data_IF_348578303220
#
_entry.id   IF_348578303220
#
_cell.length_a   1.000
_cell.length_b   1.000
_cell.length_c   1.000
_cell.angle_alpha   90.00
_cell.angle_beta   90.00
_cell.angle_gamma   90.00
#
_symmetry.space_group_name_H-M   'P 1'
#
loop_
_entity.id
_entity.type
_entity.pdbx_description
1 polymer ?
#
# COMPACT_ATOMS: atom_id res chain seq x y z
N UNK A 1 -9.47 -0.80 -25.12
CA UNK A 1 -7.87 -2.06 -25.71
C UNK A 1 -6.70 -2.14 -24.62
N UNK A 2 -6.87 -3.44 -24.50
CA UNK A 2 -5.20 -3.50 -23.54
C UNK A 2 -4.22 -3.99 -24.24
N UNK A 3 -3.15 -3.36 -24.63
CA UNK A 3 -2.42 -3.59 -25.36
C UNK A 3 -0.83 -4.77 -25.16
N UNK A 4 -1.22 -4.65 -23.71
CA UNK A 4 0.21 -5.78 -23.20
C UNK A 4 -0.61 -7.04 -22.63
N UNK A 5 -2.11 -7.26 -22.96
CA UNK A 5 -2.40 -8.44 -23.02
C UNK A 5 -3.51 -8.84 -23.66
N UNK A 6 -3.42 -8.10 -25.01
CA UNK A 6 -4.03 -8.30 -26.17
C UNK A 6 -5.72 -8.56 -26.30
N UNK A 7 -6.28 -8.04 -25.36
CA UNK A 7 -7.54 -8.31 -25.11
C UNK A 7 -8.82 -6.63 -24.84
N UNK A 8 -9.85 -6.92 -25.33
CA UNK A 8 -10.98 -5.95 -24.60
C UNK A 8 -11.26 -6.39 -23.69
N UNK A 9 -10.62 -4.98 -22.68
CA UNK A 9 -11.32 -5.31 -21.13
C UNK A 9 -12.97 -3.89 -21.02
N UNK A 10 -13.82 -4.97 -20.68
CA UNK A 10 -14.85 -4.05 -20.20
C UNK A 10 -14.55 -2.68 -18.91
N UNK A 11 -14.86 -1.65 -18.94
CA UNK A 11 -14.86 -0.80 -18.18
C UNK A 11 -13.44 -0.56 -17.76
N UNK A 12 -12.17 -0.84 -18.77
CA UNK A 12 -10.94 -0.60 -18.72
C UNK A 12 -9.83 0.21 -17.96
N UNK A 13 -9.61 0.08 -16.27
CA UNK A 13 -9.28 0.89 -15.71
C UNK A 13 -7.16 0.88 -16.01
N UNK A 14 -6.46 -0.09 -15.82
CA UNK A 14 -5.58 -0.02 -15.99
C UNK A 14 -4.93 -1.49 -16.11
N UNK A 15 -3.84 -1.94 -17.14
CA UNK A 15 -2.77 -2.97 -16.56
C UNK A 15 -1.59 -2.96 -15.33
N UNK A 16 -2.31 -3.87 -14.48
CA UNK A 16 -1.54 -3.12 -13.27
C UNK A 16 -0.40 -4.49 -13.29
N UNK A 17 0.82 -3.63 -12.83
CA UNK A 17 1.87 -5.27 -13.30
C UNK A 17 2.34 -5.68 -11.83
N UNK A 18 1.75 -5.09 -10.72
CA UNK A 18 1.87 -5.97 -9.66
C UNK A 18 0.91 -7.03 -9.28
N UNK A 19 -0.38 -7.19 -10.20
CA UNK A 19 -0.78 -8.37 -9.79
C UNK A 19 -0.78 -9.22 -11.15
N UNK A 20 -0.18 -8.48 -12.24
CA UNK A 20 -0.17 -9.32 -13.90
C UNK A 20 -1.23 -9.35 -14.24
N UNK A 21 -2.08 -8.20 -14.20
CA UNK A 21 -3.62 -8.60 -15.06
C UNK A 21 -4.07 -7.53 -14.94
N UNK A 22 -5.07 -7.08 -15.93
CA UNK A 22 -5.95 -5.77 -16.14
C UNK A 22 -7.18 -5.56 -14.97
N UNK A 23 -7.06 -4.23 -15.02
CA UNK A 23 -8.39 -3.64 -13.67
C UNK A 23 -9.22 -3.66 -14.77
N UNK A 24 -10.90 -3.49 -14.81
CA UNK A 24 -11.75 -3.51 -15.17
C UNK A 24 -13.24 -3.81 -14.53
N UNK A 25 -13.96 -3.68 -15.13
CA UNK A 25 -15.30 -3.67 -14.07
C UNK A 25 -15.70 -4.52 -13.49
N UNK A 26 -15.11 -5.92 -13.76
CA UNK A 26 -15.25 -7.55 -13.34
C UNK A 26 -14.96 -7.27 -11.86
N UNK A 27 -13.11 -7.08 -11.72
CA UNK A 27 -12.69 -6.93 -10.48
C UNK A 27 -11.84 -5.88 -9.62
N UNK A 28 -12.50 -4.46 -10.21
CA UNK A 28 -12.28 -3.69 -9.28
C UNK A 28 -12.49 -3.49 -8.05
N UNK A 29 -14.06 -3.66 -8.09
CA UNK A 29 -14.10 -4.31 -6.28
C UNK A 29 -12.91 -5.14 -5.23
N UNK A 30 -12.59 -5.72 -6.10
CA UNK A 30 -11.66 -6.90 -5.35
C UNK A 30 -10.39 -6.11 -5.30
N UNK A 31 -9.80 -5.00 -6.30
CA UNK A 31 -8.72 -3.77 -5.98
C UNK A 31 -8.70 -3.42 -5.12
N UNK A 32 -9.86 -2.52 -5.23
CA UNK A 32 -10.18 -1.66 -4.02
C UNK A 32 -9.95 -2.34 -2.27
N UNK A 33 -10.64 -3.82 -2.49
CA UNK A 33 -10.60 -4.32 -0.73
C UNK A 33 -8.74 -5.10 -0.83
N UNK A 34 -8.37 -4.98 -2.15
CA UNK A 34 -6.77 -5.54 -2.12
C UNK A 34 -5.85 -4.36 -1.47
N UNK A 35 -6.26 -2.84 -1.50
CA UNK A 35 -5.37 -1.88 -1.72
C UNK A 35 -6.11 -1.50 -0.31
N UNK A 36 -7.08 -1.59 0.07
CA UNK A 36 -7.25 -1.31 1.60
C UNK A 36 -6.89 -2.34 2.31
N UNK A 37 -6.72 -3.40 1.88
CA UNK A 37 -5.73 -4.66 2.80
C UNK A 37 -4.75 -4.42 2.78
N UNK A 38 -4.23 -4.30 2.03
CA UNK A 38 -2.67 -3.57 1.59
C UNK A 38 -2.05 -2.82 2.99
N UNK A 39 -2.76 -1.54 2.46
CA UNK A 39 -2.72 -0.49 3.81
C UNK A 39 -3.10 -0.92 4.87
N UNK A 40 -3.94 -1.72 5.63
CA UNK A 40 -4.17 -2.07 6.77
C UNK A 40 -3.11 -3.11 7.39
N UNK A 41 -2.46 -3.78 6.09
CA UNK A 41 -1.41 -4.78 6.83
C UNK A 41 -0.46 -4.34 7.44
N UNK A 42 -0.40 -2.89 6.36
CA UNK A 42 1.01 -2.11 6.80
C UNK A 42 1.09 -1.42 7.94
N UNK A 43 -0.40 -0.97 8.20
CA UNK A 43 -0.21 -0.12 9.45
C UNK A 43 -0.44 -0.84 10.74
N UNK A 44 -0.70 -2.34 10.26
CA UNK A 44 -0.46 -3.31 11.78
C UNK A 44 0.85 -3.58 12.15
N UNK A 45 1.59 -3.94 10.89
CA UNK A 45 3.14 -4.22 10.98
C UNK A 45 3.72 -3.02 11.93
N UNK A 46 3.75 -1.61 11.05
CA UNK A 46 4.07 -0.92 11.60
C UNK A 46 3.81 -0.68 12.99
N UNK A 47 2.68 -0.97 13.82
CA UNK A 47 2.23 -0.22 14.77
C UNK A 47 2.58 -1.36 15.92
N UNK A 48 3.14 -2.77 15.80
CA UNK A 48 3.11 -3.91 16.37
C UNK A 48 4.86 -3.71 16.73
N UNK A 49 5.81 -3.32 15.45
CA UNK A 49 7.58 -2.63 15.37
C UNK A 49 7.36 -1.81 16.47
N UNK A 50 6.25 -0.48 16.29
CA UNK A 50 6.47 0.40 17.61
C UNK A 50 6.11 -0.03 19.03
N UNK A 51 5.41 -1.22 19.23
CA UNK A 51 4.92 -2.00 20.58
C UNK A 51 5.98 -2.39 20.84
N UNK A 52 7.00 -3.54 19.78
CA UNK A 52 7.85 -4.39 20.56
C UNK A 52 8.67 -3.27 21.30
N UNK A 53 9.45 -1.97 20.18
CA UNK A 53 9.87 -1.29 21.13
C UNK A 53 10.01 -0.39 22.50
N UNK A 54 8.53 -0.51 22.60
CA UNK A 54 7.76 0.13 23.65
C UNK A 54 7.61 -0.83 24.67
N UNK A 55 7.75 -1.61 24.50
CA UNK A 55 7.07 -3.01 25.35
C UNK A 55 8.23 -2.88 26.53
N UNK A 56 9.22 -3.07 26.55
CA UNK A 56 11.02 -3.66 27.26
C UNK A 56 11.34 -2.07 27.96
N UNK A 57 10.90 -1.32 27.93
CA UNK A 57 11.26 0.30 28.16
C UNK A 57 11.22 -0.04 29.42
N UNK A 58 10.45 -1.28 30.12
CA UNK A 58 10.38 -1.17 31.69
C UNK A 58 11.78 -1.51 32.91
N UNK A 59 12.79 -1.36 31.87
CA UNK A 59 14.27 -1.55 32.74
C UNK A 59 14.36 -0.13 32.41
N UNK A 60 14.44 0.33 33.85
CA UNK A 60 15.13 2.09 33.73
C UNK A 60 16.86 1.85 33.87
N UNK A 61 16.89 1.66 32.75
CA UNK A 61 18.23 2.28 31.77
C UNK A 61 18.08 3.72 30.94
N UNK A 62 18.71 4.47 31.33
CA UNK A 62 19.02 5.34 30.03
C UNK A 62 19.09 5.17 28.89
N UNK A 63 17.49 5.65 28.12
CA UNK A 63 17.81 4.78 27.23
C UNK A 63 18.47 5.29 26.30
N UNK A 64 19.64 5.09 25.57
CA UNK A 64 20.45 5.71 24.53
C UNK A 64 20.11 5.37 22.84
N UNK A 65 20.26 6.06 22.13
CA UNK A 65 19.72 5.13 20.76
C UNK A 65 20.82 3.88 20.10
N UNK A 66 21.97 4.46 20.71
CA UNK A 66 22.59 2.85 20.66
C UNK A 66 22.11 1.39 20.83
N UNK A 67 21.75 1.76 22.27
CA UNK A 67 21.21 0.53 22.97
C UNK A 67 19.71 -0.15 22.13
N UNK A 68 19.21 1.21 21.77
CA UNK A 68 18.06 0.57 21.44
C UNK A 68 18.00 0.22 19.73
N UNK A 69 19.29 0.18 18.88
CA UNK A 69 19.26 0.67 17.77
C UNK A 69 20.16 -1.18 17.85
N UNK A 70 20.90 -1.66 18.87
CA UNK A 70 21.48 -2.84 19.12
C UNK A 70 20.50 -4.43 19.46
N UNK A 71 19.25 -3.64 20.63
CA UNK A 71 18.22 -4.12 20.51
C UNK A 71 17.30 -4.82 19.67
N UNK A 72 16.94 -3.75 19.13
CA UNK A 72 15.59 -3.93 17.73
C UNK A 72 15.82 -3.64 16.60
N UNK A 73 17.20 -4.33 15.64
CA UNK A 73 17.18 -3.68 14.70
C UNK A 73 16.87 -4.14 13.57
N UNK A 74 15.75 -5.14 13.73
CA UNK A 74 14.31 -5.97 12.78
C UNK A 74 13.85 -4.87 12.84
N UNK A 75 13.09 -4.80 13.95
CA UNK A 75 11.82 -3.90 14.18
C UNK A 75 11.75 -2.50 13.61
N UNK A 76 13.53 -2.43 13.87
CA UNK A 76 13.56 -0.80 13.34
C UNK A 76 13.56 -0.90 11.72
N UNK A 77 14.60 -1.77 11.39
CA UNK A 77 14.84 -1.91 9.77
C UNK A 77 13.20 -1.95 9.18
N UNK A 78 12.41 -3.24 9.72
CA UNK A 78 11.19 -3.17 9.44
C UNK A 78 10.11 -2.24 8.88
N UNK A 79 10.16 -0.83 10.53
CA UNK A 79 9.28 0.17 10.81
C UNK A 79 10.00 0.99 9.75
N UNK A 80 11.01 1.11 9.15
CA UNK A 80 11.52 2.32 8.08
C UNK A 80 11.38 1.76 6.77
N UNK A 81 11.23 0.48 6.69
CA UNK A 81 11.12 -0.37 4.58
C UNK A 81 9.56 -0.19 4.84
N UNK A 82 8.80 -0.86 5.84
CA UNK A 82 7.20 -0.39 5.90
C UNK A 82 6.70 0.87 5.21
N UNK A 83 7.01 2.44 5.86
CA UNK A 83 6.72 3.62 5.45
C UNK A 83 5.99 4.09 3.97
N UNK A 84 7.26 3.54 3.21
CA UNK A 84 6.91 3.83 1.86
C UNK A 84 6.30 3.17 1.31
N UNK A 85 5.66 1.95 1.51
CA UNK A 85 4.84 1.35 1.00
C UNK A 85 3.56 1.83 1.33
N UNK A 86 3.55 1.84 2.62
CA UNK A 86 2.25 2.56 3.14
C UNK A 86 1.96 3.80 2.72
N UNK A 87 2.48 4.57 2.43
CA UNK A 87 3.05 5.97 1.99
C UNK A 87 2.21 5.68 0.06
N UNK A 88 2.58 5.31 -0.26
CA UNK A 88 1.79 4.37 -1.56
C UNK A 88 0.88 3.79 -1.77
N UNK A 89 0.44 2.80 -0.81
CA UNK A 89 -0.39 2.43 -0.39
C UNK A 89 -1.75 3.60 -0.05
N UNK A 90 -1.24 4.08 0.60
CA UNK A 90 -2.59 4.89 1.00
C UNK A 90 -3.03 6.24 -0.19
N UNK A 91 -1.82 6.48 -1.04
CA UNK A 91 -1.67 7.72 -1.97
C UNK A 91 -2.54 6.85 -2.90
N UNK A 92 -2.44 5.31 -3.60
CA UNK A 92 -3.64 4.65 -4.43
C UNK A 92 -4.57 4.53 -3.92
N UNK A 93 -4.87 4.15 -2.51
CA UNK A 93 -6.21 4.24 -2.00
C UNK A 93 -7.08 5.52 -2.05
N UNK A 94 -6.07 6.60 -1.57
CA UNK A 94 -7.26 8.38 -1.90
C UNK A 94 -7.46 8.41 -3.70
N UNK A 95 -6.70 8.27 -4.25
CA UNK A 95 -6.55 7.72 -5.85
C UNK A 95 -7.67 7.59 -6.06
N UNK A 96 -7.98 5.92 -6.09
CA UNK A 96 -8.67 5.02 -6.77
C UNK A 96 -10.56 5.61 -5.61
N UNK A 97 -10.38 6.34 -4.65
CA UNK A 97 -11.64 6.81 -3.70
C UNK A 97 -12.03 8.11 -4.42
N UNK A 98 -11.03 8.73 -5.07
CA UNK A 98 -11.48 10.18 -5.26
C UNK A 98 -12.08 9.41 -6.99
N UNK A 99 -11.59 8.57 -7.92
CA UNK A 99 -12.35 7.87 -8.93
C UNK A 99 -13.55 7.80 -8.69
N UNK A 100 -13.73 6.75 -8.05
CA UNK A 100 -14.86 6.19 -7.61
C UNK A 100 -15.77 7.60 -7.24
N UNK A 101 -15.63 8.46 -6.49
CA UNK A 101 -16.61 9.38 -6.16
C UNK A 101 -16.93 10.21 -7.51
N UNK A 102 -15.73 9.94 -8.78
CA UNK A 102 -15.99 10.75 -9.92
C UNK A 102 -16.73 9.98 -11.05
N UNK A 103 -17.17 8.99 -10.83
CA UNK A 103 -16.93 7.71 -11.32
C UNK A 103 -16.47 7.65 -12.97
N UNK A 104 -15.12 8.18 -12.43
CA UNK A 104 -14.04 7.83 -13.64
C UNK A 104 -13.02 7.07 -13.46
N UNK A 105 -12.69 5.92 -14.57
CA UNK A 105 -11.75 5.16 -14.84
C UNK A 105 -10.02 6.19 -14.40
N UNK A 106 -8.99 5.12 -14.24
CA UNK A 106 -7.58 6.14 -14.15
C UNK A 106 -7.29 6.16 -15.23
N UNK A 107 -7.85 5.47 -16.63
CA UNK A 107 -7.46 5.60 -17.99
C UNK A 107 -8.72 7.06 -18.36
N UNK A 108 -9.62 7.21 -18.14
CA UNK A 108 -10.64 8.48 -18.69
C UNK A 108 -9.76 10.18 -17.70
N UNK A 109 -9.61 9.55 -16.37
CA UNK A 109 -8.89 10.75 -15.84
C UNK A 109 -7.52 11.40 -16.55
N UNK A 110 -6.73 10.43 -17.14
CA UNK A 110 -5.74 10.69 -17.94
C UNK A 110 -5.89 11.00 -18.84
N UNK A 111 -6.65 11.24 -19.77
CA UNK A 111 -7.42 11.22 -20.85
C UNK A 111 -6.30 10.81 -22.13
N UNK A 112 -7.10 9.39 -21.74
CA UNK A 112 -6.35 8.22 -22.87
C UNK A 112 -4.93 7.95 -23.45
N UNK A 113 -4.25 8.68 -22.18
CA UNK A 113 -2.61 8.61 -22.82
C UNK A 113 -1.98 7.12 -22.66
N UNK A 114 -3.12 5.60 -22.58
CA UNK A 114 -2.33 4.50 -22.32
C UNK A 114 -3.00 3.78 -23.73
#
# INVERSE_FOLDING_TARGET
>A
HCDICGVCIEKMDHHCPWLGTCIGKKNYKQFLLFLLSLFVEFAIVFAMCIMIMNNNQIKRVSIDIGTTLRTYPFSIILAILVVPFMIFAAAMLGLHSYLVMKNLTTREYLGDKW
#
